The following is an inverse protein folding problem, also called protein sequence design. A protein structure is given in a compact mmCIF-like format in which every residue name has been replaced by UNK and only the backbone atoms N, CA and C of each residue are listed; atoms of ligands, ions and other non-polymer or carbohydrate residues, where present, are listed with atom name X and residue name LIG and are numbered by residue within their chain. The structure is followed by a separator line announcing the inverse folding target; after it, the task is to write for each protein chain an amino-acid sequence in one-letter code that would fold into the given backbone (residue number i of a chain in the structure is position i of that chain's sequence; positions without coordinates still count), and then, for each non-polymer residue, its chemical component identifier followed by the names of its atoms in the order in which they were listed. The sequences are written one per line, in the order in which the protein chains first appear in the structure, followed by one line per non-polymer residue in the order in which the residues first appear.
data_IF_433943597512
#
_entry.id   IF_433943597512
#
_cell.length_a   1.000
_cell.length_b   1.000
_cell.length_c   1.000
_cell.angle_alpha   90.00
_cell.angle_beta   90.00
_cell.angle_gamma   90.00
#
_symmetry.space_group_name_H-M   'P 1'
#
loop_
_entity.id
_entity.type
_entity.pdbx_description
1 polymer ?
#
# COMPACT_ATOMS: atom_id res chain seq x y z
N UNK A 1 26.40 8.20 -11.61
CA UNK A 1 24.93 8.76 -11.94
C UNK A 1 23.68 8.11 -11.95
N UNK A 2 23.78 6.52 -13.19
CA UNK A 2 22.44 6.13 -13.40
C UNK A 2 21.78 5.22 -12.31
N UNK A 3 22.21 4.39 -11.78
CA UNK A 3 21.62 3.27 -10.97
C UNK A 3 21.27 4.23 -9.05
N UNK A 4 21.88 5.17 -9.33
CA UNK A 4 21.22 5.84 -7.82
C UNK A 4 20.19 6.93 -8.11
N UNK A 5 19.72 6.88 -9.40
CA UNK A 5 18.68 7.62 -10.00
C UNK A 5 17.30 7.02 -9.88
N UNK A 6 17.84 5.39 -10.34
CA UNK A 6 17.04 4.04 -10.86
C UNK A 6 16.72 3.60 -9.26
N UNK A 7 17.24 3.97 -8.13
CA UNK A 7 17.25 3.22 -6.48
C UNK A 7 16.20 4.36 -6.04
N UNK A 8 16.33 5.69 -6.25
CA UNK A 8 15.09 6.78 -6.25
C UNK A 8 14.29 6.60 -6.49
N UNK A 9 13.37 6.02 -7.72
CA UNK A 9 12.53 5.50 -8.40
C UNK A 9 11.67 4.69 -8.05
N UNK A 10 12.58 3.40 -7.83
CA UNK A 10 12.02 2.12 -7.26
C UNK A 10 11.49 2.26 -6.05
N UNK A 11 12.33 3.24 -4.71
CA UNK A 11 12.13 3.88 -3.52
C UNK A 11 10.48 4.57 -3.93
N UNK A 12 10.41 5.51 -4.69
CA UNK A 12 9.08 6.40 -4.67
C UNK A 12 8.13 5.55 -4.56
N UNK A 13 7.95 4.32 -5.86
CA UNK A 13 7.33 3.82 -6.26
C UNK A 13 6.39 3.20 -4.88
N UNK A 14 7.22 2.16 -4.29
CA UNK A 14 7.12 1.82 -2.85
C UNK A 14 6.12 2.89 -1.77
N UNK A 15 6.90 3.95 -1.93
CA UNK A 15 6.47 5.14 -0.64
C UNK A 15 4.88 5.56 -1.60
N UNK A 16 4.64 5.72 -2.44
CA UNK A 16 3.26 5.69 -3.49
C UNK A 16 2.34 5.07 -2.95
N UNK A 17 2.90 3.68 -3.11
CA UNK A 17 1.64 2.53 -2.93
C UNK A 17 1.48 2.71 -1.52
N UNK A 18 2.24 2.89 -0.75
CA UNK A 18 2.12 2.81 0.91
C UNK A 18 0.70 4.05 1.41
N UNK A 19 1.22 5.31 0.37
CA UNK A 19 0.45 6.34 0.53
C UNK A 19 -0.94 5.69 0.13
N UNK A 20 -1.11 5.60 -1.12
CA UNK A 20 -2.62 4.89 -1.63
C UNK A 20 -3.31 3.78 -0.78
N UNK A 21 -2.36 3.02 -0.25
CA UNK A 21 -2.80 1.48 1.34
C UNK A 21 -3.28 2.51 2.11
N UNK A 22 -3.22 3.42 2.63
CA UNK A 22 -3.14 4.22 3.91
C UNK A 22 -4.72 4.91 3.91
N UNK A 23 -4.86 5.54 2.02
CA UNK A 23 -5.74 6.54 1.76
C UNK A 23 -7.11 5.82 2.09
N UNK A 24 -6.96 4.25 1.37
CA UNK A 24 -8.13 3.39 0.89
C UNK A 24 -7.87 2.43 2.30
N UNK A 25 -7.85 2.92 2.93
CA UNK A 25 -7.93 2.22 4.85
C UNK A 25 -7.61 0.48 4.58
N UNK A 26 -6.65 0.28 3.74
CA UNK A 26 -6.06 -1.12 3.59
C UNK A 26 -5.42 -1.62 3.86
N UNK A 27 -5.17 -2.46 5.05
CA UNK A 27 -3.48 -3.26 5.23
C UNK A 27 -2.38 -3.68 4.68
N UNK A 28 -1.45 -3.99 5.25
CA UNK A 28 -0.40 -4.29 4.00
C UNK A 28 -0.70 -5.94 3.22
N UNK A 29 -0.73 -6.56 4.46
CA UNK A 29 -1.88 -7.98 4.19
C UNK A 29 -2.92 -8.03 3.01
N UNK A 30 -4.03 -6.84 3.05
CA UNK A 30 -4.91 -6.92 2.42
C UNK A 30 -4.38 -6.69 0.81
N UNK A 31 -3.69 -5.63 0.85
CA UNK A 31 -2.65 -5.11 -0.53
C UNK A 31 -1.79 -6.37 -0.90
N UNK A 32 -1.56 -7.03 -0.28
CA UNK A 32 -0.57 -8.18 -0.38
C UNK A 32 -0.84 -9.20 -1.38
N UNK A 33 -2.24 -9.14 -0.61
CA UNK A 33 -3.22 -10.67 -1.09
C UNK A 33 -3.63 -10.03 -2.62
N UNK A 34 -4.46 -9.33 -2.66
CA UNK A 34 -5.28 -8.69 -3.89
C UNK A 34 -4.26 -8.19 -5.10
N UNK A 35 -2.65 -7.80 -4.79
CA UNK A 35 -1.75 -8.00 -5.68
C UNK A 35 -0.48 -8.94 -6.14
N UNK A 36 -1.10 -10.34 -5.42
CA UNK A 36 -0.20 -11.52 -4.94
C UNK A 36 0.82 -11.42 -5.02
N UNK A 37 1.80 -9.58 -4.04
CA UNK A 37 2.52 -9.42 -3.56
C UNK A 37 3.31 -10.50 -1.93
N UNK A 38 4.30 -10.96 -2.16
CA UNK A 38 4.77 -11.35 -0.77
C UNK A 38 5.20 -10.61 0.47
N UNK A 39 3.79 -10.81 1.27
CA UNK A 39 4.26 -9.85 2.43
C UNK A 39 5.23 -9.23 3.17
N UNK A 40 6.09 -10.32 3.68
CA UNK A 40 7.53 -10.41 4.26
C UNK A 40 8.31 -9.49 3.39
N UNK A 41 8.69 -9.67 2.04
CA UNK A 41 9.10 -8.85 1.05
C UNK A 41 9.23 -7.54 1.15
N UNK A 42 7.37 -7.53 0.95
CA UNK A 42 6.92 -6.07 0.92
C UNK A 42 7.17 -5.30 2.12
N UNK A 43 7.02 -5.60 3.03
CA UNK A 43 7.29 -5.14 4.66
C UNK A 43 8.81 -4.98 4.92
N UNK A 44 9.90 -5.68 3.97
CA UNK A 44 10.99 -4.95 3.99
C UNK A 44 11.48 -3.70 3.29
N UNK A 45 10.98 -3.81 1.72
CA UNK A 45 10.91 -2.57 1.25
C UNK A 45 10.20 -1.21 1.91
N UNK A 46 9.21 -2.04 2.38
CA UNK A 46 8.40 -0.48 3.27
C UNK A 46 9.12 0.47 3.89
N UNK A 47 10.30 -0.76 4.83
CA UNK A 47 10.69 -0.26 6.33
C UNK A 47 12.62 -0.03 5.29
N UNK A 48 12.76 -0.11 3.78
CA UNK A 48 13.57 0.74 3.19
C UNK A 48 15.34 -0.36 3.37
N UNK A 49 14.94 -1.60 3.65
CA UNK A 49 15.68 -2.85 3.91
C UNK A 49 16.18 -3.39 2.67
N UNK A 50 15.01 -3.51 1.95
CA UNK A 50 15.44 -4.07 0.70
C UNK A 50 15.26 -3.52 -0.33
N UNK A 51 15.43 -3.59 -1.68
CA UNK A 51 15.24 -2.93 -3.00
C UNK A 51 13.68 -4.07 -3.36
N UNK A 52 13.01 -3.00 -3.69
CA UNK A 52 11.80 -3.90 -4.70
C UNK A 52 12.17 -4.55 -5.67
N UNK A 53 11.78 -5.83 -5.93
CA UNK A 53 12.43 -6.35 -7.05
C UNK A 53 11.55 -5.86 -8.47
N UNK A 54 11.91 -5.89 -9.76
CA UNK A 54 11.15 -5.77 -11.07
C UNK A 54 9.66 -6.05 -11.02
N UNK A 55 9.55 -7.17 -10.70
CA UNK A 55 7.82 -7.74 -10.58
C UNK A 55 7.41 -7.01 -9.34
N UNK A 56 7.99 -6.95 -8.00
CA UNK A 56 7.16 -5.83 -7.09
C UNK A 56 6.81 -4.54 -7.81
N UNK A 57 7.60 -3.86 -8.68
CA UNK A 57 7.72 -2.69 -9.07
C UNK A 57 6.39 -2.88 -9.95
N UNK A 58 6.33 -3.79 -10.86
CA UNK A 58 5.19 -4.00 -11.42
C UNK A 58 3.79 -3.96 -11.67
N UNK A 59 3.79 -4.75 -9.70
CA UNK A 59 2.05 -5.18 -9.33
C UNK A 59 2.27 -3.23 -8.76
N UNK A 60 2.97 -2.78 -8.07
CA UNK A 60 3.01 -1.82 -7.43
C UNK A 60 2.29 -0.50 -8.29
N UNK A 61 3.08 -0.71 -9.60
CA UNK A 61 2.55 0.43 -10.31
C UNK A 61 1.19 0.25 -11.30
N UNK A 62 1.01 -1.66 -11.37
CA UNK A 62 -0.43 -1.92 -11.32
C UNK A 62 -1.47 -1.45 -10.60
N UNK A 63 -0.88 -1.45 -9.03
CA UNK A 63 -1.64 -1.21 -7.79
C UNK A 63 -2.31 0.61 -7.96
N UNK A 64 -1.20 1.10 -8.13
CA UNK A 64 -1.58 2.79 -8.19
C UNK A 64 -2.31 3.19 -9.40
N UNK A 65 -2.72 2.41 -10.43
CA UNK A 65 -3.27 2.63 -11.46
C UNK A 65 -4.80 2.04 -11.46
N UNK A 66 -4.73 1.54 -10.43
CA UNK A 66 -5.95 0.72 -10.36
C UNK A 66 -7.03 1.58 -9.49
N UNK A 67 -8.55 2.16 -9.75
CA UNK A 67 -9.65 2.32 -9.16
C UNK A 67 -9.86 1.89 -8.44
N UNK A 68 -9.94 2.70 -6.94
CA UNK A 68 -9.83 2.21 -5.67
C UNK A 68 -11.40 1.47 -5.46
N UNK A 69 -12.44 1.34 -6.37
CA UNK A 69 -13.55 0.62 -6.08
C UNK A 69 -13.28 -1.06 -6.53
N UNK A 70 -12.41 -1.08 -7.81
CA UNK A 70 -11.81 -2.21 -8.12
C UNK A 70 -11.08 -2.75 -7.14
N UNK A 71 -9.88 -2.10 -6.33
CA UNK A 71 -9.03 -3.08 -5.29
C UNK A 71 -10.15 -3.26 -4.11
N UNK A 72 -11.14 -2.73 -3.83
CA UNK A 72 -12.19 -2.82 -2.58
C UNK A 72 -12.90 -4.19 -3.04
N UNK A 73 -13.29 -4.29 -4.42
CA UNK A 73 -13.64 -5.95 -5.30
C UNK A 73 -12.65 -6.77 -4.30
N UNK A 74 -11.68 -6.73 -5.04
CA UNK A 74 -10.34 -8.01 -4.77
C UNK A 74 -10.05 -8.10 -3.10
N UNK A 75 -10.20 -6.69 -2.32
CA UNK A 75 -10.00 -6.95 -0.90
C UNK A 75 -11.03 -8.03 -0.19
N UNK A 76 -12.12 -7.29 -0.95
CA UNK A 76 -13.77 -8.04 -0.48
C UNK A 76 -13.87 -9.76 -0.43
N UNK A 77 -12.97 -10.14 -1.70
CA UNK A 77 -12.87 -11.30 -1.99
C UNK A 77 -11.55 -12.30 -1.32
N UNK A 78 -10.71 -11.51 -0.91
CA UNK A 78 -9.93 -11.72 0.13
C UNK A 78 -10.77 -11.90 1.69
N UNK A 79 -11.32 -10.85 2.03
CA UNK A 79 -11.74 -11.34 3.31
C UNK A 79 -12.89 -12.46 3.54
N UNK A 80 -13.61 -12.54 2.46
CA UNK A 80 -14.44 -13.39 2.23
C UNK A 80 -13.88 -15.05 1.79
N UNK A 81 -12.47 -15.36 1.95
CA UNK A 81 -12.04 -16.19 1.53
C UNK A 81 -11.48 -16.70 2.81
N UNK A 82 -11.46 -18.82 2.67
CA UNK A 82 -10.86 -18.92 4.09
C UNK A 82 -9.61 -18.73 4.62
N UNK A 83 -8.77 -18.19 3.97
CA UNK A 83 -7.70 -17.73 4.19
C UNK A 83 -8.03 -16.38 5.11
N UNK A 84 -8.64 -15.95 5.43
CA UNK A 84 -8.95 -14.60 6.30
C UNK A 84 -9.80 -14.96 7.08
N UNK A 85 -10.61 -16.44 6.93
CA UNK A 85 -11.11 -16.65 8.37
C UNK A 85 -10.27 -17.72 9.23
N UNK A 86 -9.19 -18.40 8.76
CA UNK A 86 -8.47 -19.41 9.49
C UNK A 86 -7.40 -18.57 10.07
N UNK A 87 -7.12 -17.38 10.03
CA UNK A 87 -5.78 -16.13 10.26
C UNK A 87 -6.20 -15.61 11.64
N UNK A 88 -7.78 -15.94 11.97
CA UNK A 88 -8.34 -14.63 13.39
C UNK A 88 -7.70 -15.09 14.85
N UNK A 89 -7.00 -15.80 14.43
CA UNK A 89 -6.04 -15.95 15.91
C UNK A 89 -5.52 -15.12 16.27
N UNK A 90 -5.07 -13.87 15.79
CA UNK A 90 -3.82 -13.23 16.07
C UNK A 90 -4.27 -11.74 16.29
N UNK A 91 -5.28 -11.12 15.41
CA UNK A 91 -5.55 -9.53 15.55
C UNK A 91 -6.16 -8.37 16.69
N UNK A 92 -4.99 -8.64 17.07
CA UNK A 92 -4.91 -7.24 18.12
C UNK A 92 -5.66 -5.91 17.00
N UNK A 93 -7.10 -6.13 17.57
CA UNK A 93 -7.68 -4.85 16.72
C UNK A 93 -6.87 -3.64 16.28
N UNK A 94 -6.41 -3.27 14.86
CA UNK A 94 -6.04 -2.18 14.50
C UNK A 94 -7.24 -1.13 14.85
N UNK A 95 -6.81 -0.48 16.18
CA UNK A 95 -7.85 0.59 16.70
C UNK A 95 -7.84 1.52 15.49
N UNK A 96 -8.83 1.01 14.58
CA UNK A 96 -9.28 2.39 13.69
C UNK A 96 -10.40 3.50 14.20
N UNK A 97 -9.27 4.78 14.96
CA UNK A 97 -10.34 5.71 15.15
C UNK A 97 -10.49 6.53 13.92
N UNK A 98 -12.02 7.45 13.84
CA UNK A 98 -12.46 7.93 12.56
C UNK A 98 -11.86 8.98 12.09
N UNK A 99 -10.37 8.89 12.40
CA UNK A 99 -10.08 9.66 11.12
C UNK A 99 -8.26 9.42 11.58
N UNK A 100 -8.05 8.44 10.21
CA UNK A 100 -7.05 8.18 10.02
C UNK A 100 -6.16 7.22 11.01
N UNK A 101 -6.16 5.88 10.87
CA UNK A 101 -5.81 5.20 12.40
C UNK A 101 -5.26 3.71 11.82
N UNK A 102 -4.41 3.33 10.77
CA UNK A 102 -3.01 2.60 10.87
C UNK A 102 -2.19 3.85 11.61
N UNK A 103 -1.72 4.42 13.04
CA UNK A 103 -0.94 5.08 13.04
C UNK A 103 0.42 5.70 11.53
N UNK A 104 -0.29 6.54 11.32
CA UNK A 104 0.84 6.98 10.37
C UNK A 104 2.31 7.19 10.86
N UNK A 105 2.72 5.78 10.65
CA UNK A 105 3.96 6.00 11.45
C UNK A 105 5.57 6.80 10.43
N UNK A 106 6.06 7.26 11.63
CA UNK A 106 7.56 7.28 11.41
C UNK A 106 8.16 6.38 10.57
N UNK A 107 8.00 5.09 10.67
CA UNK A 107 8.46 3.75 9.78
C UNK A 107 8.18 3.95 8.25
N UNK A 108 7.69 4.44 7.54
CA UNK A 108 6.89 4.73 6.39
C UNK A 108 8.52 5.41 5.74
N UNK A 109 8.89 6.74 6.40
CA UNK A 109 9.51 8.13 5.57
C UNK A 109 9.01 8.82 4.80
N UNK A 110 7.40 8.82 4.76
CA UNK A 110 6.63 10.14 4.07
C UNK A 110 6.01 11.25 5.42
N UNK A 111 6.61 12.08 4.49
CA UNK A 111 6.20 13.04 5.55
C UNK A 111 4.63 13.81 5.00
N UNK A 112 4.17 14.40 5.97
CA UNK A 112 2.38 14.59 5.64
C UNK A 112 2.35 15.74 4.70
N UNK A 113 3.26 16.37 4.30
CA UNK A 113 2.98 17.12 2.67
C UNK A 113 3.36 16.46 1.84
N UNK A 114 4.14 15.50 1.73
CA UNK A 114 4.06 14.57 0.66
C UNK A 114 2.71 13.93 0.37
N UNK A 115 2.19 13.15 1.95
CA UNK A 115 0.79 12.33 1.50
C UNK A 115 -0.17 13.39 0.94
N UNK A 116 -0.29 14.20 1.39
CA UNK A 116 -1.38 15.56 1.27
C UNK A 116 -1.51 15.79 -0.45
N UNK A 117 -0.28 15.99 -0.93
CA UNK A 117 0.13 15.99 -2.62
C UNK A 117 -0.66 14.73 -3.35
N UNK A 118 0.02 13.63 -2.69
CA UNK A 118 -0.40 12.42 -3.36
C UNK A 118 -1.88 12.37 -3.58
N UNK A 119 -2.32 12.06 -2.39
CA UNK A 119 -3.66 12.20 -2.27
C UNK A 119 -4.64 13.01 -3.14
N UNK A 120 -4.11 14.42 -3.19
CA UNK A 120 -4.93 15.45 -4.13
C UNK A 120 -4.74 14.78 -5.76
N UNK A 121 -3.22 14.41 -6.20
CA UNK A 121 -3.06 13.60 -7.32
C UNK A 121 -3.83 12.73 -7.83
N UNK A 122 -3.90 11.95 -6.81
CA UNK A 122 -4.50 11.03 -7.21
C UNK A 122 -6.34 11.09 -7.26
N UNK A 123 -6.80 11.95 -6.44
CA UNK A 123 -8.27 12.46 -6.64
C UNK A 123 -8.38 13.10 -7.67
N UNK A 124 -7.34 13.81 -8.00
CA UNK A 124 -7.32 14.60 -9.82
C UNK A 124 -7.41 14.04 -11.34
N UNK A 125 -6.87 12.50 -10.57
CA UNK A 125 -6.84 11.43 -11.72
C UNK A 125 -7.92 10.41 -11.52
N UNK A 126 -8.80 10.61 -11.31
CA UNK A 126 -10.03 9.78 -10.58
C UNK A 126 -9.75 8.22 -9.95
N UNK A 127 -8.54 8.51 -9.53
CA UNK A 127 -8.05 6.60 -9.01
C UNK A 127 -8.83 6.90 -7.47
N UNK A 128 -8.66 7.67 -6.77
CA UNK A 128 -9.19 8.18 -5.47
C UNK A 128 -10.69 8.67 -5.83
N UNK A 129 -12.02 8.48 -5.17
CA UNK A 129 -13.22 8.73 -5.11
C UNK A 129 -13.21 9.55 -3.36
N UNK A 130 -14.10 10.54 -3.62
CA UNK A 130 -14.36 11.90 -2.20
C UNK A 130 -15.03 11.06 -0.86
#
# INVERSE_FOLDING_TARGET
MGLELEHLRLKDIVRRAEIKRIAENLSKRELCYAFKINYTYYNNCVTMRDLPSPQMVQMLEEYLKTQTLQVYKLVFEYRSSDVFVGNRSSDKFVKREGKWKENFHRSTGVEDGDYEKYVKEMRENDILED
#
